data_IF_186820249858
#
_entry.id   IF_186820249858
#
_cell.length_a   1.000
_cell.length_b   1.000
_cell.length_c   1.000
_cell.angle_alpha   90.00
_cell.angle_beta   90.00
_cell.angle_gamma   90.00
#
_symmetry.space_group_name_H-M   'P 1'
#
loop_
_entity.id
_entity.type
_entity.pdbx_description
1 polymer ?
#
# COMPACT_ATOMS: atom_id res chain seq x y z
N UNK A 1 -8.52 -21.98 48.22
CA UNK A 1 -7.92 -20.47 48.33
C UNK A 1 -7.35 -19.92 47.34
N UNK A 2 -7.56 -19.19 46.44
CA UNK A 2 -6.23 -18.03 45.69
C UNK A 2 -4.88 -18.99 45.01
N UNK A 3 -4.54 -17.77 44.24
CA UNK A 3 -5.13 -17.47 43.11
C UNK A 3 -3.87 -18.15 41.99
N UNK A 4 -4.39 -18.84 40.44
CA UNK A 4 -3.78 -19.03 39.59
C UNK A 4 -3.87 -17.62 38.92
N UNK A 5 -2.58 -16.90 39.19
CA UNK A 5 -2.45 -15.48 38.39
C UNK A 5 -2.62 -15.87 36.64
N UNK A 6 -3.51 -15.03 36.32
CA UNK A 6 -3.42 -15.37 34.82
C UNK A 6 -2.27 -14.55 34.21
N UNK A 7 -0.81 -15.47 33.68
CA UNK A 7 -0.12 -14.58 32.69
C UNK A 7 -0.32 -15.19 31.62
N UNK A 8 -1.11 -15.02 30.73
CA UNK A 8 -1.41 -15.50 29.08
C UNK A 8 -2.22 -14.30 28.45
N UNK A 9 -1.66 -13.07 28.35
CA UNK A 9 -2.23 -12.01 27.32
C UNK A 9 -1.28 -11.11 27.59
N UNK A 10 0.37 -11.90 26.55
CA UNK A 10 1.40 -10.84 26.22
C UNK A 10 0.99 -9.58 25.35
N UNK A 11 1.05 -8.90 25.96
CA UNK A 11 0.67 -7.20 25.07
C UNK A 11 1.04 -7.18 23.50
N UNK A 12 2.18 -7.88 23.63
CA UNK A 12 2.92 -8.41 22.17
C UNK A 12 2.30 -8.92 20.88
N UNK A 13 1.59 -9.95 21.32
CA UNK A 13 0.96 -10.55 20.69
C UNK A 13 -0.80 -10.41 19.47
N UNK A 14 -1.07 -9.33 20.20
CA UNK A 14 -2.25 -8.87 19.37
C UNK A 14 -1.90 -7.16 18.52
N UNK A 15 -0.94 -7.18 18.80
CA UNK A 15 0.16 -5.64 17.88
C UNK A 15 -0.06 -5.66 16.54
N UNK A 16 0.35 -6.93 15.84
CA UNK A 16 0.04 -6.75 14.18
C UNK A 16 -1.46 -6.95 14.12
N UNK A 17 -2.06 -7.00 14.33
CA UNK A 17 -3.17 -7.43 14.24
C UNK A 17 -3.90 -5.76 14.18
N UNK A 18 -3.96 -5.47 15.62
CA UNK A 18 -4.14 -3.97 15.69
C UNK A 18 -3.74 -3.18 14.69
N UNK A 19 -2.54 -2.80 14.40
CA UNK A 19 -2.35 -2.07 13.57
C UNK A 19 -2.95 -2.20 11.78
N UNK A 20 -2.89 -3.43 11.62
CA UNK A 20 -3.99 -3.90 10.18
C UNK A 20 -5.19 -3.21 10.21
N UNK A 21 -5.97 -3.43 11.40
CA UNK A 21 -7.36 -3.12 11.61
C UNK A 21 -7.35 -1.87 11.68
N UNK A 22 -6.26 -1.17 12.02
CA UNK A 22 -6.44 0.62 12.20
C UNK A 22 -6.49 0.98 10.79
N UNK A 23 -5.12 0.29 10.29
CA UNK A 23 -5.17 0.81 8.37
C UNK A 23 -5.83 0.55 7.70
N UNK A 24 -6.66 -0.42 7.87
CA UNK A 24 -8.09 -0.91 7.67
C UNK A 24 -9.17 0.28 7.41
N UNK A 25 -9.36 0.43 8.57
CA UNK A 25 -10.49 2.01 9.15
C UNK A 25 -9.89 2.89 8.71
N UNK A 26 -9.05 3.58 8.62
CA UNK A 26 -8.01 4.64 8.21
C UNK A 26 -8.55 4.72 6.67
N UNK A 27 -8.24 3.31 5.70
CA UNK A 27 -8.47 3.73 4.39
C UNK A 27 -9.90 3.43 4.29
N UNK A 28 -10.46 2.54 4.70
CA UNK A 28 -12.01 2.50 4.66
C UNK A 28 -12.73 4.64 4.51
N UNK A 29 -12.59 4.56 6.43
CA UNK A 29 -12.79 6.14 5.98
C UNK A 29 -12.70 7.32 4.76
N UNK A 30 -11.26 6.83 4.84
CA UNK A 30 -10.48 7.88 3.30
C UNK A 30 -11.14 8.22 2.04
N UNK A 31 -11.30 6.95 1.62
CA UNK A 31 -11.83 6.41 0.48
C UNK A 31 -13.26 6.10 0.74
N UNK A 32 -14.33 6.24 1.47
CA UNK A 32 -15.66 5.89 1.58
C UNK A 32 -16.52 6.63 0.61
N UNK A 33 -16.21 7.73 -0.12
CA UNK A 33 -17.04 8.55 -0.94
C UNK A 33 -16.07 8.50 -2.79
N UNK A 34 -15.21 7.34 -2.60
CA UNK A 34 -14.46 7.52 -4.02
C UNK A 34 -14.65 6.51 -4.41
N UNK A 35 -15.34 6.44 -6.04
CA UNK A 35 -14.96 5.31 -6.96
C UNK A 35 -13.61 4.91 -7.71
N UNK A 36 -13.55 3.57 -7.41
CA UNK A 36 -12.39 3.22 -9.22
C UNK A 36 -12.91 3.55 -9.89
N UNK A 37 -11.83 3.22 -10.98
CA UNK A 37 -11.56 2.97 -12.34
C UNK A 37 -13.11 2.60 -13.06
N UNK A 38 -13.21 1.49 -12.30
CA UNK A 38 -14.64 0.03 -12.69
C UNK A 38 -16.22 0.91 -12.56
N UNK A 39 -16.17 1.89 -11.50
CA UNK A 39 -17.15 2.61 -10.64
C UNK A 39 -17.31 2.00 -9.48
N UNK A 40 -16.51 1.00 -8.90
CA UNK A 40 -17.12 0.34 -7.63
C UNK A 40 -16.45 1.18 -6.42
N UNK A 41 -16.85 0.86 -5.47
CA UNK A 41 -15.83 1.26 -4.28
C UNK A 41 -14.32 1.18 -4.22
N UNK A 42 -13.84 2.61 -4.11
CA UNK A 42 -12.22 2.34 -4.19
C UNK A 42 -11.68 1.87 -3.37
N UNK A 43 -12.03 1.48 -1.78
CA UNK A 43 -11.46 0.83 -1.25
C UNK A 43 -11.70 -1.17 -1.26
N UNK A 44 -12.02 -1.09 -2.71
CA UNK A 44 -12.13 -2.65 -3.12
C UNK A 44 -10.65 -2.95 -3.74
N UNK A 45 -10.61 -1.65 -4.41
CA UNK A 45 -8.57 -1.23 -4.89
C UNK A 45 -7.83 -1.89 -3.78
N UNK A 46 -7.47 -0.88 -2.80
CA UNK A 46 -7.11 -1.09 -1.19
C UNK A 46 -7.14 -2.34 -1.27
N UNK A 47 -7.80 -3.27 -1.24
CA UNK A 47 -8.48 -4.63 -0.53
C UNK A 47 -7.37 -5.77 -1.15
N UNK A 48 -7.56 -5.67 -2.62
CA UNK A 48 -7.12 -6.33 -3.91
C UNK A 48 -5.26 -6.06 -3.59
N UNK A 49 -4.84 -4.80 -3.55
CA UNK A 49 -3.93 -4.41 -3.62
C UNK A 49 -2.70 -5.20 -2.42
N UNK A 50 -4.06 -5.06 -1.16
CA UNK A 50 -3.36 -5.79 0.41
C UNK A 50 -3.06 -7.48 0.33
N UNK A 51 -4.37 -7.88 -0.55
CA UNK A 51 -4.52 -9.56 -0.53
C UNK A 51 -3.46 -10.36 -1.77
N UNK A 52 -2.52 -9.20 -2.42
CA UNK A 52 -1.44 -9.36 -3.13
C UNK A 52 -0.54 -9.71 -2.87
N UNK A 53 -0.14 -9.28 -1.33
CA UNK A 53 1.13 -9.15 -0.84
C UNK A 53 1.13 -9.96 0.36
N UNK A 54 2.58 -9.99 0.60
CA UNK A 54 2.12 -11.44 2.02
C UNK A 54 3.00 -11.33 3.30
N UNK A 55 3.60 -9.81 3.12
CA UNK A 55 3.83 -9.23 4.93
C UNK A 55 2.79 -8.48 5.16
N UNK A 56 3.27 -8.75 6.85
CA UNK A 56 1.76 -7.71 6.95
C UNK A 56 1.89 -6.42 7.51
N UNK A 57 3.41 -5.96 7.01
CA UNK A 57 3.38 -4.52 6.98
C UNK A 57 2.95 -4.26 5.75
N UNK A 58 3.41 -4.46 4.37
CA UNK A 58 2.77 -4.78 3.48
C UNK A 58 1.58 -4.60 2.91
N UNK A 59 0.83 -4.98 4.46
CA UNK A 59 -0.42 -5.29 4.19
C UNK A 59 -0.82 -4.03 4.99
N UNK A 60 -0.42 -3.62 5.75
CA UNK A 60 -0.54 -2.04 6.26
C UNK A 60 -0.45 -1.05 5.65
N UNK A 61 0.63 -0.81 5.03
CA UNK A 61 1.36 0.12 3.34
C UNK A 61 0.07 0.05 2.58
N UNK A 62 -0.14 -1.45 2.23
CA UNK A 62 -0.76 -1.48 0.85
C UNK A 62 -2.65 -1.10 0.94
N UNK A 63 -2.69 -1.13 2.57
CA UNK A 63 -4.50 -0.23 2.63
C UNK A 63 -4.04 1.51 2.56
N UNK A 64 -3.12 1.79 2.48
CA UNK A 64 -2.92 3.10 3.07
C UNK A 64 -2.34 3.91 2.16
N UNK A 65 -1.40 3.54 0.91
CA UNK A 65 -0.41 3.85 -0.05
C UNK A 65 -1.21 4.37 -0.53
N UNK A 66 -2.37 4.77 -1.07
CA UNK A 66 -3.16 6.01 -1.35
C UNK A 66 -4.29 6.83 -0.29
N UNK A 67 -3.95 7.09 0.69
CA UNK A 67 -4.45 7.73 1.63
C UNK A 67 -3.90 9.13 1.33
N UNK A 68 -2.75 9.03 1.30
CA UNK A 68 -2.15 10.57 1.84
C UNK A 68 -2.58 10.86 0.12
N UNK A 69 -2.47 10.64 -1.00
CA UNK A 69 -2.47 11.29 -2.53
C UNK A 69 -4.12 11.24 -2.88
N UNK A 70 -4.94 10.89 -2.04
CA UNK A 70 -6.35 10.76 -3.01
C UNK A 70 -7.63 10.86 -1.34
N UNK A 71 -7.06 10.68 -0.22
CA UNK A 71 -7.51 11.23 0.97
C UNK A 71 -8.05 12.48 1.67
N UNK A 72 -8.72 12.94 1.30
CA UNK A 72 -8.89 14.78 1.48
C UNK A 72 -8.98 14.84 2.95
N UNK A 73 -8.08 15.52 3.88
CA UNK A 73 -7.29 16.28 4.96
C UNK A 73 -6.25 15.02 4.97
N UNK A 74 -6.02 14.00 4.77
CA UNK A 74 -4.66 12.59 4.86
C UNK A 74 -3.33 13.74 4.67
N UNK A 75 -2.42 13.84 5.34
CA UNK A 75 -1.52 13.90 5.52
C UNK A 75 0.03 12.38 6.17
N UNK A 76 1.38 12.42 5.61
CA UNK A 76 2.12 11.50 6.22
C UNK A 76 2.02 11.97 7.84
N UNK A 77 1.82 13.44 8.31
CA UNK A 77 2.13 13.83 9.66
C UNK A 77 1.00 13.06 10.86
N UNK A 78 0.11 13.12 9.93
CA UNK A 78 -1.68 12.88 10.39
C UNK A 78 -1.15 11.18 10.47
N UNK A 79 -0.56 10.47 9.49
CA UNK A 79 -0.64 8.78 9.91
C UNK A 79 0.70 8.70 10.75
N UNK A 80 1.74 9.41 11.11
CA UNK A 80 2.50 9.16 12.02
C UNK A 80 1.78 9.70 13.36
N UNK A 81 0.61 10.32 13.88
CA UNK A 81 0.06 10.80 14.65
C UNK A 81 -0.61 9.80 15.44
N UNK A 82 -0.84 8.88 14.08
CA UNK A 82 -1.99 7.85 13.97
C UNK A 82 -1.31 6.39 14.85
N UNK A 83 0.23 6.33 14.66
CA UNK A 83 1.24 5.69 15.58
C UNK A 83 1.69 4.76 14.64
N UNK A 84 1.62 4.93 13.08
CA UNK A 84 2.70 4.32 12.25
C UNK A 84 4.10 4.31 12.63
N UNK A 85 4.44 3.03 12.32
CA UNK A 85 5.72 3.16 12.10
C UNK A 85 6.48 3.91 11.85
N UNK A 86 8.21 4.29 11.20
CA UNK A 86 8.55 5.01 10.66
C UNK A 86 8.83 4.70 9.41
N UNK A 87 9.21 3.04 9.21
CA UNK A 87 9.10 1.95 8.01
C UNK A 87 7.99 2.13 7.44
N UNK A 88 6.56 2.27 7.93
CA UNK A 88 5.37 2.24 7.26
C UNK A 88 5.17 3.19 6.51
N UNK A 89 5.54 4.68 7.10
CA UNK A 89 5.45 6.15 6.91
C UNK A 89 6.13 6.63 6.18
N UNK A 90 7.67 5.94 5.93
CA UNK A 90 8.32 6.02 4.72
C UNK A 90 8.34 5.66 3.21
N UNK A 91 7.11 4.08 3.60
CA UNK A 91 7.05 3.13 2.43
C UNK A 91 5.89 3.96 1.57
N UNK A 92 5.27 4.73 2.27
CA UNK A 92 3.76 5.42 2.09
C UNK A 92 4.55 6.83 1.49
N UNK A 93 5.13 7.38 1.53
CA UNK A 93 5.78 8.33 1.05
C UNK A 93 6.46 8.36 0.36
N UNK A 94 7.18 6.77 -0.32
CA UNK A 94 8.00 6.24 -1.30
C UNK A 94 6.71 6.45 -2.69
N UNK A 95 5.36 5.51 -2.13
CA UNK A 95 4.40 5.43 -2.75
C UNK A 95 3.10 6.63 -3.13
N UNK A 96 3.69 7.69 -2.80
CA UNK A 96 2.70 8.96 -2.67
C UNK A 96 3.76 9.98 -3.54
N UNK A 97 3.23 9.85 -5.00
CA UNK A 97 3.59 10.86 -6.15
C UNK A 97 3.59 12.43 -6.03
N UNK A 98 5.14 12.46 -6.23
CA UNK A 98 5.31 14.31 -5.76
C UNK A 98 4.43 15.61 -7.19
N UNK A 99 4.51 16.54 -6.65
CA UNK A 99 3.96 17.23 -7.88
C UNK A 99 5.31 17.40 -9.06
N UNK A 100 4.30 17.13 -9.85
CA UNK A 100 5.24 17.21 -11.46
C UNK A 100 6.06 16.04 -11.66
N UNK A 101 6.54 15.04 -10.72
CA UNK A 101 6.96 13.82 -11.21
C UNK A 101 6.42 12.67 -12.02
N UNK A 102 7.38 12.52 -12.66
CA UNK A 102 6.95 11.79 -14.06
C UNK A 102 6.24 10.12 -13.51
N UNK A 103 5.58 9.27 -14.53
CA UNK A 103 5.42 8.74 -13.93
C UNK A 103 6.28 7.35 -13.74
N UNK A 104 7.38 7.04 -14.80
CA UNK A 104 8.84 6.34 -14.60
C UNK A 104 9.46 6.86 -13.16
N UNK A 105 9.36 8.14 -13.13
CA UNK A 105 10.22 8.56 -11.69
C UNK A 105 9.86 8.05 -10.82
N UNK A 106 8.41 8.00 -10.61
CA UNK A 106 7.44 7.84 -9.67
C UNK A 106 8.03 6.10 -9.18
N UNK A 107 7.69 5.35 -10.30
CA UNK A 107 7.93 4.36 -10.20
C UNK A 107 9.41 3.34 -9.78
N UNK A 108 10.10 4.06 -10.04
CA UNK A 108 11.40 4.11 -9.91
C UNK A 108 11.60 4.24 -8.36
N UNK A 109 11.32 5.73 -8.05
CA UNK A 109 11.29 5.98 -6.56
C UNK A 109 11.03 4.60 -5.71
N UNK A 110 9.53 4.62 -5.74
CA UNK A 110 9.00 3.86 -5.18
C UNK A 110 9.68 1.84 -4.85
N UNK A 111 10.27 1.56 -5.98
CA UNK A 111 10.51 0.63 -5.91
C UNK A 111 11.81 0.27 -5.29
N UNK A 112 12.51 1.58 -4.90
CA UNK A 112 14.09 1.77 -3.91
C UNK A 112 13.59 1.13 -2.72
N UNK A 113 12.34 1.80 -2.05
CA UNK A 113 11.94 1.51 -0.76
C UNK A 113 11.81 -0.14 -1.21
N UNK A 114 12.15 -0.72 0.14
CA UNK A 114 12.08 -2.55 0.07
C UNK A 114 10.41 -2.75 0.70
N UNK A 115 9.50 -2.18 1.51
CA UNK A 115 8.28 -1.92 1.94
C UNK A 115 7.32 -1.72 0.72
N UNK A 116 7.52 -0.29 0.29
CA UNK A 116 7.16 -0.02 -0.49
C UNK A 116 7.11 -0.99 -1.93
N UNK A 117 7.83 -1.36 -2.49
CA UNK A 117 8.12 -2.43 -3.85
C UNK A 117 7.21 -3.58 -3.50
N UNK A 118 7.05 -4.14 -2.80
CA UNK A 118 5.92 -5.59 -3.17
C UNK A 118 4.11 -4.68 -3.48
N UNK A 119 4.01 -4.14 -2.73
CA UNK A 119 2.81 -2.98 -2.69
C UNK A 119 2.85 -2.25 -3.92
N UNK A 120 4.06 -1.52 -4.54
CA UNK A 120 3.74 -1.12 -6.11
C UNK A 120 3.86 -1.87 -6.83
N UNK A 121 4.47 -3.10 -7.11
CA UNK A 121 3.73 -4.21 -7.85
C UNK A 121 2.44 -4.68 -7.96
N UNK A 122 2.09 -4.89 -6.58
CA UNK A 122 0.74 -5.19 -6.35
C UNK A 122 -0.21 -4.21 -7.38
N UNK A 123 -0.05 -2.88 -6.70
CA UNK A 123 -0.57 -1.78 -7.06
C UNK A 123 -0.93 -1.41 -9.10
N UNK A 124 0.53 -1.79 -9.39
CA UNK A 124 0.27 -1.68 -10.90
C UNK A 124 -0.13 -2.91 -11.70
N UNK A 125 0.14 -4.28 -10.92
CA UNK A 125 -0.73 -5.61 -11.65
C UNK A 125 -2.50 -5.07 -11.50
N UNK A 126 -2.90 -4.36 -10.34
CA UNK A 126 -4.23 -4.41 -10.07
C UNK A 126 -5.13 -3.43 -10.99
N UNK A 127 -3.67 -2.05 -11.12
CA UNK A 127 -4.48 -1.11 -12.35
C UNK A 127 -4.21 -1.67 -13.84
N UNK A 128 -3.02 -2.32 -13.87
CA UNK A 128 -3.75 -3.28 -15.44
C UNK A 128 -4.93 -4.29 -15.53
N UNK A 129 -4.97 -4.73 -15.01
CA UNK A 129 -6.09 -5.52 -15.35
C UNK A 129 -7.60 -5.08 -14.82
N UNK A 130 -7.48 -3.65 -14.05
CA UNK A 130 -8.85 -3.02 -14.33
C UNK A 130 -8.52 -2.36 -15.55
N UNK A 131 -7.52 -1.72 -15.54
CA UNK A 131 -7.85 -0.73 -17.37
C UNK A 131 -8.41 -2.16 -18.35
N UNK A 132 -7.64 -3.21 -18.36
CA UNK A 132 -7.97 -4.46 -19.73
C UNK A 132 -9.80 -4.09 -19.62
N UNK A 133 -9.83 -4.43 -18.34
CA UNK A 133 -11.26 -4.96 -18.11
C UNK A 133 -12.71 -3.92 -18.38
N UNK A 134 -11.77 -2.41 -18.18
CA UNK A 134 -12.90 -1.45 -18.91
C UNK A 134 -12.31 -1.25 -20.23
N UNK A 135 -11.27 -1.44 -20.66
CA UNK A 135 -11.14 -1.16 -22.18
C UNK A 135 -10.16 -0.02 -22.15
N UNK A 136 -9.90 0.82 -20.63
CA UNK A 136 -9.00 1.55 -20.59
C UNK A 136 -7.48 1.86 -21.32
N UNK A 137 -6.71 2.85 -21.55
CA UNK A 137 -5.41 2.70 -21.87
C UNK A 137 -4.81 1.68 -21.33
N UNK A 138 -3.89 0.92 -20.79
CA UNK A 138 -2.74 0.29 -20.10
C UNK A 138 -1.63 0.59 -20.11
N UNK A 139 -1.14 1.41 -21.04
CA UNK A 139 0.11 1.46 -21.35
C UNK A 139 1.58 2.06 -19.88
N UNK A 140 0.77 3.17 -19.39
CA UNK A 140 1.68 3.04 -18.26
C UNK A 140 1.80 2.28 -16.99
N UNK A 141 0.82 1.03 -17.39
CA UNK A 141 0.85 0.23 -15.98
C UNK A 141 1.63 -0.90 -16.75
N UNK A 142 1.43 -1.11 -17.86
CA UNK A 142 2.69 -2.03 -18.71
C UNK A 142 3.89 -1.48 -18.45
N UNK A 143 4.43 -0.37 -18.83
CA UNK A 143 5.63 0.55 -18.62
C UNK A 143 6.36 0.25 -17.40
N UNK A 144 5.58 0.56 -16.18
CA UNK A 144 5.88 0.07 -15.08
C UNK A 144 6.18 -0.89 -14.73
N UNK A 145 5.63 -2.07 -15.02
CA UNK A 145 5.97 -3.46 -14.90
C UNK A 145 7.23 -3.79 -15.57
N UNK A 146 7.34 -3.26 -16.77
CA UNK A 146 8.86 -3.33 -17.22
C UNK A 146 9.98 -2.91 -16.77
N UNK A 147 9.99 -1.89 -16.12
CA UNK A 147 10.80 -1.24 -15.05
C UNK A 147 11.08 -1.74 -14.16
N UNK A 148 10.10 -2.80 -13.07
CA UNK A 148 9.95 -3.45 -12.23
C UNK A 148 11.04 -4.71 -12.82
N UNK A 149 10.17 -5.30 -14.23
CA UNK A 149 11.44 -6.27 -14.53
C UNK A 149 12.93 -6.09 -14.82
N UNK A 150 13.14 -5.06 -15.64
CA UNK A 150 14.85 -4.65 -15.61
C UNK A 150 15.70 -4.26 -14.37
N UNK A 151 14.49 -3.48 -13.26
CA UNK A 151 15.23 -3.38 -11.79
C UNK A 151 15.94 -4.66 -11.29
N UNK A 152 14.92 -6.01 -11.45
CA UNK A 152 14.48 -7.13 -10.55
C UNK A 152 15.03 -8.37 -11.09
N UNK A 153 14.90 -8.63 -12.00
CA UNK A 153 15.00 -9.76 -13.26
C UNK A 153 15.72 -9.63 -13.75
N UNK A 154 17.02 -8.91 -13.89
CA UNK A 154 18.32 -9.20 -13.80
C UNK A 154 19.48 -9.91 -13.32
N UNK A 155 19.81 -11.02 -13.37
CA UNK A 155 20.98 -11.75 -12.85
C UNK A 155 21.91 -10.38 -12.41
N UNK A 156 22.71 -10.19 -11.71
CA UNK A 156 23.72 -9.74 -11.58
C UNK A 156 24.58 -10.38 -12.67
N UNK A 157 25.26 -10.17 -13.60
CA UNK A 157 25.89 -10.66 -14.53
C UNK A 157 27.38 -11.06 -13.97
N UNK A 158 27.73 -12.10 -14.53
CA UNK A 158 28.94 -12.69 -14.90
C UNK A 158 30.18 -12.06 -14.58
#
# INVERSE_FOLDING_TARGET
MTAGQREWINEHDDQPAAVLLHAVKIAFKAHAEQTDKAGGPYFLHCKRVADAVEGEEERVVAFLHDVVEKGPGWTLDRLRDEGFSSAVIEAIDALTRRPKEGDDEFVMRALRNALARPVKVADLKDNLAQAEKIGSDPGKYEKGLKIVAQMYNHPAGT
#
